data_IF_869610332507
#
_entry.id   IF_869610332507
#
_cell.length_a   1.000
_cell.length_b   1.000
_cell.length_c   1.000
_cell.angle_alpha   90.00
_cell.angle_beta   90.00
_cell.angle_gamma   90.00
#
_symmetry.space_group_name_H-M   'P 1'
#
loop_
_entity.id
_entity.type
_entity.pdbx_description
1 polymer ?
#
# COMPACT_ATOMS: atom_id res chain seq x y z
N UNK A 1 -1.86 15.21 13.89
CA UNK A 1 -0.19 14.57 14.71
C UNK A 1 -0.53 15.53 16.00
N UNK A 2 -0.26 15.17 17.19
CA UNK A 2 -0.09 15.86 18.23
C UNK A 2 1.30 16.29 18.22
N UNK A 3 1.11 17.77 18.61
CA UNK A 3 1.78 18.53 18.87
C UNK A 3 3.52 18.08 19.96
N UNK A 4 4.43 17.99 19.45
CA UNK A 4 5.58 17.30 19.90
C UNK A 4 5.88 17.70 21.33
N UNK A 5 5.73 19.14 21.97
CA UNK A 5 5.73 19.76 23.61
C UNK A 5 5.06 18.66 24.28
N UNK A 6 3.44 18.58 23.96
CA UNK A 6 2.33 18.11 24.21
C UNK A 6 3.02 16.32 24.82
N UNK A 7 3.70 16.06 23.94
CA UNK A 7 3.80 14.39 23.93
C UNK A 7 5.11 14.53 24.91
N UNK A 8 5.69 15.12 24.65
CA UNK A 8 6.85 15.10 26.08
C UNK A 8 6.48 15.07 27.18
N UNK A 9 5.71 16.11 28.00
CA UNK A 9 5.09 16.22 29.41
C UNK A 9 4.48 15.41 29.53
N UNK A 10 3.89 14.00 28.39
CA UNK A 10 3.11 13.16 29.04
C UNK A 10 3.61 11.58 28.47
N UNK A 11 5.09 11.07 28.25
CA UNK A 11 5.78 10.29 27.73
C UNK A 11 5.42 9.19 28.69
N UNK A 12 5.64 9.39 29.96
CA UNK A 12 5.85 8.29 31.03
C UNK A 12 4.64 8.23 31.15
N UNK A 13 3.27 9.02 31.37
CA UNK A 13 2.12 8.49 31.50
C UNK A 13 1.36 7.35 30.30
N UNK A 14 1.76 7.87 28.95
CA UNK A 14 1.57 6.93 27.92
C UNK A 14 2.59 6.01 27.93
N UNK A 15 3.76 5.95 28.36
CA UNK A 15 4.24 4.59 28.33
C UNK A 15 4.10 3.45 29.52
N UNK A 16 3.44 3.88 30.60
CA UNK A 16 2.81 3.08 31.46
C UNK A 16 1.38 3.05 31.15
N UNK A 17 0.48 3.28 30.58
CA UNK A 17 -0.89 3.18 29.50
C UNK A 17 -0.77 1.99 28.54
N UNK A 18 0.38 1.92 27.88
CA UNK A 18 0.51 1.06 27.14
C UNK A 18 0.93 -0.45 27.62
N UNK A 19 2.15 -0.15 28.74
CA UNK A 19 2.99 -1.13 29.71
C UNK A 19 1.70 -2.31 30.27
N UNK A 20 0.88 -1.05 30.56
CA UNK A 20 -0.43 -1.96 31.51
C UNK A 20 -1.56 -2.88 31.14
N UNK A 21 -1.38 -2.42 29.42
CA UNK A 21 -2.42 -3.08 28.80
C UNK A 21 -2.24 -4.68 28.66
N UNK A 22 -3.45 -5.32 29.36
CA UNK A 22 -2.81 -6.80 29.20
C UNK A 22 -3.08 -7.37 28.20
N UNK A 23 -3.80 -6.96 27.07
CA UNK A 23 -4.04 -7.24 25.74
C UNK A 23 -3.22 -6.04 24.70
N UNK A 24 -1.97 -5.83 25.19
CA UNK A 24 -1.11 -5.40 24.36
C UNK A 24 -1.08 -5.49 22.57
N UNK A 25 -1.74 -4.56 21.69
CA UNK A 25 -1.66 -4.98 20.68
C UNK A 25 0.04 -4.73 20.14
N UNK A 26 1.02 -5.41 19.03
CA UNK A 26 1.74 -4.95 18.91
C UNK A 26 3.19 -5.07 19.59
N UNK A 27 3.45 -5.90 20.88
CA UNK A 27 4.64 -6.54 21.20
C UNK A 27 5.79 -5.95 20.86
N UNK A 28 6.15 -6.50 19.53
CA UNK A 28 7.29 -6.72 19.18
C UNK A 28 7.80 -5.07 18.37
N UNK A 29 6.79 -4.49 18.26
CA UNK A 29 6.55 -2.82 17.80
C UNK A 29 6.92 -2.23 18.58
N UNK A 30 6.41 -1.90 20.22
CA UNK A 30 6.56 -1.31 20.85
C UNK A 30 7.85 -1.45 21.44
N UNK A 31 8.30 -2.76 21.92
CA UNK A 31 9.87 -3.03 22.54
C UNK A 31 10.71 -2.07 21.64
N UNK A 32 10.89 -2.34 20.37
CA UNK A 32 11.66 -1.28 19.93
C UNK A 32 11.73 -0.02 19.89
N UNK A 33 10.36 1.07 20.55
CA UNK A 33 10.48 2.39 20.09
C UNK A 33 9.94 2.55 21.28
N UNK A 34 9.42 1.74 22.89
CA UNK A 34 9.39 2.65 23.97
C UNK A 34 10.40 3.06 24.65
N UNK A 35 11.62 2.78 23.91
CA UNK A 35 12.72 3.58 24.75
C UNK A 35 13.36 5.07 24.19
N UNK A 36 12.47 5.14 23.18
CA UNK A 36 12.84 5.86 22.11
C UNK A 36 11.44 7.13 21.75
N UNK A 37 10.59 7.34 23.02
CA UNK A 37 9.21 7.39 22.64
C UNK A 37 9.49 9.06 21.95
N UNK A 38 10.63 9.99 22.71
CA UNK A 38 10.74 11.30 22.20
C UNK A 38 10.95 11.59 20.93
N UNK A 39 11.76 10.33 20.30
CA UNK A 39 11.99 10.96 18.80
C UNK A 39 10.83 10.42 17.96
N UNK A 40 9.75 9.51 18.48
CA UNK A 40 8.15 9.47 17.83
C UNK A 40 7.42 10.57 17.85
N UNK A 41 6.67 10.62 16.61
CA UNK A 41 5.45 11.26 16.42
C UNK A 41 3.79 10.17 16.52
N UNK A 42 2.96 10.85 17.62
CA UNK A 42 1.61 10.55 17.49
C UNK A 42 0.44 10.86 16.58
N UNK A 43 -0.13 10.08 15.83
CA UNK A 43 -1.31 10.38 15.28
C UNK A 43 -2.54 9.89 15.21
N UNK A 44 -3.30 10.82 15.43
CA UNK A 44 -4.57 9.79 15.75
C UNK A 44 -5.61 10.06 14.59
N UNK A 45 -6.60 9.45 14.36
CA UNK A 45 -7.74 9.34 13.39
C UNK A 45 -9.36 8.82 14.94
N UNK A 46 -10.07 8.78 13.83
CA UNK A 46 -11.36 8.52 14.78
C UNK A 46 -11.26 7.10 15.07
N UNK A 47 -10.34 5.81 14.31
CA UNK A 47 -10.68 4.78 14.46
C UNK A 47 -8.85 3.90 14.94
N UNK A 48 -8.27 4.71 14.89
CA UNK A 48 -6.62 4.38 15.26
C UNK A 48 -5.90 5.37 15.70
N UNK A 49 -5.02 4.79 16.31
CA UNK A 49 -3.78 5.91 17.27
C UNK A 49 -2.32 5.07 16.57
N UNK A 50 -1.39 5.72 15.84
CA UNK A 50 0.07 5.24 15.24
C UNK A 50 0.73 6.12 15.87
N UNK A 51 2.04 5.42 16.90
CA UNK A 51 2.82 6.04 16.84
C UNK A 51 4.09 5.48 16.58
N UNK A 52 4.67 6.44 15.84
CA UNK A 52 5.89 6.40 14.52
C UNK A 52 7.17 7.43 15.06
N UNK A 53 8.33 6.69 14.49
CA UNK A 53 9.34 7.56 14.40
C UNK A 53 9.56 8.22 13.41
N UNK A 54 9.30 9.18 12.66
CA UNK A 54 9.99 9.86 11.50
C UNK A 54 10.91 8.89 10.38
N UNK A 55 11.55 9.18 11.09
CA UNK A 55 13.06 7.59 10.43
C UNK A 55 12.96 6.85 11.25
N UNK A 56 13.00 5.59 10.77
CA UNK A 56 12.66 4.49 11.68
C UNK A 56 14.61 4.04 12.28
N UNK A 57 14.72 3.83 13.77
CA UNK A 57 15.57 3.80 14.25
C UNK A 57 16.65 2.42 13.97
N UNK A 58 16.79 1.70 13.03
CA UNK A 58 17.52 0.84 12.07
C UNK A 58 18.63 0.35 12.21
N UNK A 59 19.34 1.71 12.66
CA UNK A 59 21.31 1.62 13.07
C UNK A 59 21.05 0.88 14.45
N UNK A 60 19.80 1.43 15.77
CA UNK A 60 19.81 0.72 17.34
C UNK A 60 19.78 -0.99 16.81
N UNK A 61 19.40 -1.53 15.61
CA UNK A 61 18.89 -3.16 15.64
C UNK A 61 20.76 -3.55 15.22
N UNK A 62 21.50 -4.67 16.13
CA UNK A 62 23.09 -3.86 15.85
C UNK A 62 22.99 -5.52 14.71
N UNK A 63 22.37 -6.52 13.98
CA UNK A 63 22.55 -7.37 12.82
C UNK A 63 22.18 -6.19 11.68
N UNK A 64 21.60 -5.23 11.98
CA UNK A 64 21.31 -4.04 10.17
C UNK A 64 22.85 -3.09 10.65
N UNK A 65 22.65 -2.77 12.06
CA UNK A 65 23.60 -2.03 12.19
C UNK A 65 25.44 -2.12 11.89
N UNK A 66 25.88 -3.41 12.27
CA UNK A 66 26.86 -3.86 11.79
C UNK A 66 27.28 -4.85 10.71
N UNK A 67 26.23 -5.01 9.42
CA UNK A 67 26.44 -5.34 8.18
C UNK A 67 27.71 -4.36 7.51
N UNK A 68 28.40 -5.32 7.27
CA UNK A 68 29.70 -4.50 5.97
C UNK A 68 29.25 -3.92 5.16
N UNK A 69 28.17 -4.77 4.79
CA UNK A 69 27.76 -4.19 3.34
C UNK A 69 26.22 -4.16 2.94
N UNK A 70 25.27 -3.72 2.72
CA UNK A 70 23.87 -3.38 2.55
C UNK A 70 23.79 -2.67 1.03
N UNK A 71 22.84 -3.93 0.48
CA UNK A 71 22.31 -3.53 -1.05
C UNK A 71 20.80 -3.73 -1.07
N UNK A 72 20.44 -2.50 -1.48
CA UNK A 72 19.08 -1.82 -1.73
C UNK A 72 19.08 -2.39 -3.29
N UNK A 73 18.03 -2.62 -3.19
CA UNK A 73 17.18 -2.98 -4.64
C UNK A 73 15.46 -2.60 -4.58
N UNK A 74 15.38 -1.47 -6.12
CA UNK A 74 13.57 -1.52 -5.89
C UNK A 74 13.87 -1.37 -7.66
N UNK A 75 12.32 -1.59 -8.31
CA UNK A 75 12.15 -0.90 -9.23
C UNK A 75 11.81 -0.23 -10.21
N UNK A 76 11.63 0.84 -8.63
CA UNK A 76 11.15 2.17 -8.90
C UNK A 76 12.42 3.18 -7.50
N UNK A 77 13.43 3.55 -7.88
CA UNK A 77 14.23 4.12 -7.16
C UNK A 77 13.67 5.46 -7.28
N UNK A 78 12.72 6.59 -6.70
CA UNK A 78 12.90 7.81 -6.65
C UNK A 78 14.12 9.02 -6.52
N UNK A 79 13.95 9.91 -6.87
CA UNK A 79 15.43 10.60 -6.44
C UNK A 79 14.76 11.56 -5.05
N UNK A 80 13.53 11.22 -4.72
CA UNK A 80 13.74 12.42 -3.64
C UNK A 80 13.54 11.96 -2.04
N UNK A 81 15.06 10.96 -1.70
CA UNK A 81 15.52 10.12 -0.91
C UNK A 81 13.99 9.46 -0.17
N UNK A 82 13.34 8.54 -0.80
CA UNK A 82 12.47 7.38 -0.02
C UNK A 82 13.34 6.81 0.53
N UNK A 83 14.57 6.32 -0.12
CA UNK A 83 15.31 4.83 0.79
C UNK A 83 15.83 5.35 1.60
N UNK A 84 16.20 6.78 1.74
CA UNK A 84 17.19 6.85 3.05
C UNK A 84 16.16 6.61 3.87
N UNK A 85 14.88 7.47 4.07
CA UNK A 85 14.08 7.97 4.64
C UNK A 85 13.18 6.52 5.49
N UNK A 86 13.12 5.50 4.04
CA UNK A 86 12.70 4.16 4.70
C UNK A 86 13.45 3.43 5.87
N UNK A 87 14.93 3.52 5.05
CA UNK A 87 15.75 2.87 5.60
C UNK A 87 16.79 3.39 7.28
N UNK A 88 16.48 4.42 7.24
CA UNK A 88 16.94 5.33 7.98
C UNK A 88 18.84 5.73 7.74
N UNK A 89 19.04 5.22 6.63
CA UNK A 89 20.46 5.65 6.06
C UNK A 89 20.82 6.87 5.46
N UNK A 90 21.28 7.89 5.76
CA UNK A 90 21.76 9.15 5.35
C UNK A 90 22.57 8.96 4.06
N UNK A 91 23.03 8.53 3.67
CA UNK A 91 23.94 8.44 2.47
C UNK A 91 23.47 6.93 2.01
N UNK A 92 23.00 6.65 0.30
CA UNK A 92 22.87 5.55 -0.17
C UNK A 92 23.75 5.89 -1.13
N UNK A 93 24.13 5.18 -1.67
CA UNK A 93 25.71 4.85 -3.31
C UNK A 93 24.62 4.23 -4.19
N UNK A 94 24.57 4.95 -5.39
CA UNK A 94 23.43 4.41 -6.14
C UNK A 94 24.23 4.02 -7.25
N UNK A 95 24.28 2.89 -7.91
CA UNK A 95 24.47 2.42 -9.11
C UNK A 95 23.53 2.92 -9.86
N UNK A 96 24.30 3.24 -10.90
CA UNK A 96 23.99 4.45 -12.54
C UNK A 96 23.41 3.14 -13.63
N UNK A 97 22.52 3.62 -13.70
CA UNK A 97 21.47 2.82 -14.63
C UNK A 97 21.99 2.99 -16.09
N UNK A 98 22.02 2.10 -16.84
CA UNK A 98 23.18 2.11 -18.10
C UNK A 98 22.59 2.95 -18.98
N UNK A 99 22.61 3.98 -19.59
CA UNK A 99 22.63 4.46 -20.29
C UNK A 99 20.75 3.75 -22.16
N UNK A 100 19.68 4.17 -21.94
CA UNK A 100 18.83 3.50 -23.10
C UNK A 100 18.01 1.95 -22.36
N UNK A 101 18.08 1.73 -20.88
CA UNK A 101 17.59 1.19 -20.20
C UNK A 101 16.23 1.37 -19.81
N UNK A 102 16.26 2.63 -20.06
CA UNK A 102 14.74 3.83 -19.54
C UNK A 102 13.86 3.37 -21.31
N UNK A 103 14.47 2.39 -21.93
CA UNK A 103 13.58 1.80 -23.12
C UNK A 103 13.24 0.90 -23.22
N UNK A 104 14.04 -0.18 -22.52
CA UNK A 104 13.22 -1.25 -22.44
C UNK A 104 11.78 -1.50 -21.28
N UNK A 105 10.87 -1.32 -21.68
CA UNK A 105 9.91 -1.59 -21.31
C UNK A 105 9.19 -3.02 -21.56
N UNK A 106 8.63 -3.52 -20.43
CA UNK A 106 8.37 -4.60 -20.11
C UNK A 106 6.36 -4.44 -21.11
N UNK A 107 6.68 -4.55 -22.45
CA UNK A 107 5.33 -4.86 -23.14
C UNK A 107 4.54 -3.23 -23.62
N UNK A 108 3.38 -3.05 -24.23
CA UNK A 108 2.60 -2.42 -24.03
C UNK A 108 1.50 -1.93 -23.52
N UNK A 109 0.84 -0.83 -22.58
CA UNK A 109 0.18 -1.31 -21.78
C UNK A 109 -1.16 -0.09 -22.57
N UNK A 110 -2.70 -0.33 -22.68
CA UNK A 110 -3.30 0.76 -23.03
C UNK A 110 -3.87 0.83 -21.66
N UNK A 111 -4.14 2.49 -21.53
CA UNK A 111 -4.36 3.24 -20.39
C UNK A 111 -5.96 3.64 -21.11
N UNK A 112 -7.30 3.69 -20.00
CA UNK A 112 -8.24 4.47 -20.09
C UNK A 112 -8.63 4.87 -18.64
N UNK A 113 -9.27 6.36 -19.00
CA UNK A 113 -9.28 7.18 -17.85
C UNK A 113 -10.71 7.71 -18.18
N UNK A 114 -12.06 6.56 -17.88
CA UNK A 114 -13.62 7.26 -18.36
C UNK A 114 -14.15 8.08 -17.78
N UNK A 115 -13.50 7.91 -16.55
CA UNK A 115 -14.02 9.22 -15.83
C UNK A 115 -13.43 10.69 -16.00
N UNK A 116 -12.65 11.43 -17.14
CA UNK A 116 -12.63 11.91 -17.75
C UNK A 116 -13.01 12.49 -18.72
N UNK A 117 -14.28 11.36 -19.18
CA UNK A 117 -15.19 11.96 -20.53
C UNK A 117 -16.82 11.42 -20.01
N UNK A 118 -16.84 10.48 -18.55
CA UNK A 118 -18.54 10.28 -18.43
C UNK A 118 -18.64 10.47 -17.31
N UNK A 119 -19.71 10.89 -17.14
CA UNK A 119 -20.45 11.07 -15.75
C UNK A 119 -20.26 10.10 -14.67
N UNK A 120 -19.96 10.25 -13.52
CA UNK A 120 -19.87 8.85 -12.44
C UNK A 120 -20.34 7.74 -12.34
N UNK A 121 -22.15 8.10 -12.75
CA UNK A 121 -23.22 6.49 -12.91
C UNK A 121 -22.53 5.82 -14.27
N UNK A 122 -22.73 6.40 -15.28
CA UNK A 122 -21.98 5.86 -16.81
C UNK A 122 -20.67 5.70 -16.94
N UNK A 123 -19.60 5.77 -16.34
CA UNK A 123 -18.18 5.35 -15.79
C UNK A 123 -18.90 3.60 -15.21
N UNK A 124 -19.34 4.01 -14.26
CA UNK A 124 -19.62 2.99 -13.25
C UNK A 124 -20.07 1.47 -13.91
N UNK A 125 -20.87 2.37 -14.69
CA UNK A 125 -21.92 1.02 -15.31
C UNK A 125 -20.55 0.39 -16.86
N UNK A 126 -20.11 1.29 -17.09
CA UNK A 126 -19.29 0.63 -18.04
C UNK A 126 -18.17 -0.25 -17.69
N UNK A 127 -17.54 0.23 -16.52
CA UNK A 127 -16.45 -0.45 -15.84
C UNK A 127 -17.31 -1.49 -15.39
N UNK A 128 -18.26 -1.97 -14.63
CA UNK A 128 -18.78 -3.24 -14.40
C UNK A 128 -18.85 -3.78 -15.87
N UNK A 129 -19.84 -3.21 -17.13
CA UNK A 129 -19.41 -3.90 -17.98
C UNK A 129 -18.42 -4.38 -19.11
N UNK A 130 -17.29 -3.77 -18.82
CA UNK A 130 -15.81 -4.36 -19.41
C UNK A 130 -15.56 -5.50 -18.00
N UNK A 131 -16.12 -5.76 -17.23
CA UNK A 131 -15.26 -7.11 -16.76
C UNK A 131 -16.35 -8.19 -17.05
N UNK A 132 -17.61 -7.88 -17.31
CA UNK A 132 -18.62 -8.77 -18.13
C UNK A 132 -18.08 -9.84 -19.39
N UNK A 133 -17.44 -8.75 -20.34
CA UNK A 133 -16.76 -8.44 -20.98
C UNK A 133 -15.47 -9.88 -21.45
N UNK A 134 -14.61 -9.60 -20.78
CA UNK A 134 -13.37 -10.34 -20.16
C UNK A 134 -13.52 -11.60 -19.45
N UNK A 135 -12.48 -12.21 -19.96
CA UNK A 135 -12.47 -13.75 -19.44
C UNK A 135 -11.61 -13.48 -18.14
N UNK A 136 -10.49 -12.65 -17.45
CA UNK A 136 -10.41 -12.34 -16.02
C UNK A 136 -10.09 -11.29 -15.84
N UNK A 137 -10.25 -10.28 -15.08
CA UNK A 137 -10.27 -9.26 -14.70
C UNK A 137 -9.15 -9.23 -13.60
N UNK A 138 -8.56 -8.48 -12.86
CA UNK A 138 -8.21 -7.98 -11.56
C UNK A 138 -8.44 -6.67 -11.61
N UNK A 139 -8.65 -6.62 -9.77
CA UNK A 139 -9.53 -5.07 -9.60
C UNK A 139 -8.99 -4.98 -7.97
N UNK A 140 -8.00 -3.91 -8.55
CA UNK A 140 -7.50 -3.17 -7.30
C UNK A 140 -8.20 -2.37 -6.55
N UNK A 141 -8.55 -2.34 -5.38
CA UNK A 141 -9.40 -1.51 -4.42
C UNK A 141 -8.24 -1.14 -3.59
N UNK A 142 -8.52 0.43 -3.00
CA UNK A 142 -8.32 1.06 -2.17
C UNK A 142 -8.53 0.80 -0.46
N UNK A 143 -9.46 -0.33 -0.38
CA UNK A 143 -9.91 -0.37 0.39
C UNK A 143 -11.53 -1.33 0.37
N UNK A 144 -11.29 -2.28 1.74
CA UNK A 144 -12.33 -3.38 2.13
C UNK A 144 -13.96 -2.85 1.49
N UNK A 145 -14.11 -1.42 1.84
CA UNK A 145 -15.57 -0.78 1.30
C UNK A 145 -15.61 -0.80 -0.16
N UNK A 146 -14.63 -0.44 -0.77
CA UNK A 146 -14.59 -0.18 -2.27
C UNK A 146 -14.95 -1.63 -2.84
N UNK A 147 -13.77 -2.74 -2.40
CA UNK A 147 -14.22 -3.69 -2.93
C UNK A 147 -15.56 -4.34 -2.83
N UNK A 148 -16.45 -4.49 -1.65
CA UNK A 148 -17.51 -5.17 -1.52
C UNK A 148 -17.95 -3.88 -1.84
N UNK A 149 -18.40 -2.92 -2.34
CA UNK A 149 -19.33 -2.12 -3.25
C UNK A 149 -18.68 -2.75 -4.77
N UNK A 150 -17.77 -2.89 -5.24
CA UNK A 150 -17.66 -3.46 -6.12
C UNK A 150 -17.91 -4.90 -6.55
N UNK A 151 -17.66 -5.84 -5.54
CA UNK A 151 -18.26 -7.12 -5.44
C UNK A 151 -19.87 -7.32 -5.46
N UNK A 152 -20.44 -5.99 -5.12
CA UNK A 152 -21.83 -6.06 -5.20
C UNK A 152 -22.45 -5.85 -6.68
N UNK A 153 -21.88 -4.94 -6.81
CA UNK A 153 -22.43 -4.20 -8.81
C UNK A 153 -21.81 -5.43 -9.64
N UNK A 154 -20.86 -6.16 -9.74
CA UNK A 154 -20.06 -7.16 -10.45
C UNK A 154 -21.40 -8.31 -9.95
N UNK A 155 -21.99 -8.42 -9.27
CA UNK A 155 -22.72 -9.94 -8.95
C UNK A 155 -24.10 -9.41 -9.35
N UNK A 156 -24.42 -8.15 -9.76
CA UNK A 156 -25.93 -7.72 -9.96
C UNK A 156 -25.85 -7.90 -11.68
N UNK A 157 -24.88 -7.63 -12.37
CA UNK A 157 -24.91 -7.90 -13.73
C UNK A 157 -24.00 -8.97 -15.02
N UNK A 158 -22.99 -9.28 -13.86
CA UNK A 158 -22.44 -10.49 -14.74
C UNK A 158 -22.65 -11.59 -13.51
N UNK A 159 -23.87 -12.80 -13.68
CA UNK A 159 -24.16 -13.76 -13.18
C UNK A 159 -23.08 -14.58 -13.27
N UNK A 160 -22.66 -15.05 -14.83
CA UNK A 160 -21.92 -15.78 -14.88
C UNK A 160 -19.84 -15.54 -14.29
N UNK A 161 -19.60 -14.54 -13.85
CA UNK A 161 -18.44 -14.21 -13.66
C UNK A 161 -18.14 -14.45 -12.21
N UNK A 162 -17.58 -15.37 -11.97
CA UNK A 162 -16.60 -15.99 -10.32
C UNK A 162 -16.22 -14.86 -10.22
N UNK A 163 -16.20 -14.39 -8.55
CA UNK A 163 -15.77 -13.49 -7.85
C UNK A 163 -14.46 -13.87 -6.34
N UNK A 164 -13.23 -13.49 -7.03
CA UNK A 164 -12.23 -14.16 -5.84
C UNK A 164 -11.47 -13.00 -4.89
N UNK A 165 -11.68 -13.15 -4.23
CA UNK A 165 -10.55 -12.09 -3.16
C UNK A 165 -9.21 -12.94 -2.53
N UNK A 166 -8.50 -12.19 -1.96
CA UNK A 166 -7.47 -12.55 -1.40
C UNK A 166 -7.29 -13.69 -0.88
N UNK A 167 -8.30 -14.10 -0.02
CA UNK A 167 -8.35 -15.93 0.86
C UNK A 167 -8.43 -16.51 -0.42
N UNK A 168 -9.12 -16.29 -1.43
CA UNK A 168 -9.34 -17.56 -2.20
C UNK A 168 -7.68 -18.14 -2.85
N UNK A 169 -6.87 -16.88 -3.30
CA UNK A 169 -5.72 -17.29 -3.91
C UNK A 169 -4.54 -17.58 -2.98
N UNK A 170 -4.60 -17.49 -1.76
CA UNK A 170 -3.34 -17.64 -0.61
C UNK A 170 -2.66 -18.11 -0.78
N UNK A 171 -2.47 -19.93 -1.28
CA UNK A 171 -1.91 -20.71 -1.35
C UNK A 171 -1.83 -20.59 -2.44
N UNK A 172 -2.64 -20.10 -4.11
CA UNK A 172 -2.78 -20.71 -5.20
C UNK A 172 -3.35 -19.72 -5.94
N UNK A 173 -2.61 -19.45 -7.20
CA UNK A 173 -3.70 -18.23 -8.37
C UNK A 173 -4.24 -19.24 -9.29
N UNK A 174 -4.51 -20.71 -9.02
CA UNK A 174 -5.60 -21.60 -10.19
C UNK A 174 -6.85 -21.50 -9.78
N UNK A 175 -7.30 -20.79 -8.89
CA UNK A 175 -9.03 -20.56 -9.27
C UNK A 175 -9.39 -19.57 -9.89
N UNK A 176 -7.97 -18.60 -10.47
CA UNK A 176 -8.39 -17.25 -10.84
C UNK A 176 -7.71 -17.86 -12.41
N UNK A 177 -6.67 -18.43 -12.39
CA UNK A 177 -6.39 -18.84 -13.95
C UNK A 177 -7.06 -20.17 -14.32
N UNK A 178 -7.13 -20.98 -13.96
CA UNK A 178 -7.89 -22.15 -14.51
C UNK A 178 -9.59 -21.37 -14.82
N UNK A 179 -10.49 -20.36 -14.39
CA UNK A 179 -11.16 -19.97 -14.93
C UNK A 179 -11.50 -18.80 -15.89
N UNK A 180 -12.56 -19.37 -16.90
CA UNK A 180 -12.68 -18.39 -17.91
C UNK A 180 -13.32 -17.41 -17.43
N UNK A 181 -14.57 -17.10 -16.30
CA UNK A 181 -15.14 -15.76 -16.33
C UNK A 181 -14.65 -15.40 -14.80
N UNK A 182 -13.59 -14.79 -14.37
CA UNK A 182 -13.13 -14.54 -13.13
C UNK A 182 -12.68 -13.13 -13.03
N UNK A 183 -13.45 -12.08 -11.77
CA UNK A 183 -13.04 -11.29 -11.22
C UNK A 183 -12.18 -11.33 -10.10
N UNK A 184 -10.82 -10.88 -9.72
CA UNK A 184 -10.06 -11.18 -8.64
C UNK A 184 -10.06 -9.76 -7.77
N UNK A 185 -10.60 -9.67 -7.28
CA UNK A 185 -11.07 -8.23 -6.22
C UNK A 185 -9.79 -8.22 -4.85
N UNK A 186 -8.84 -7.31 -4.93
CA UNK A 186 -7.79 -7.41 -4.01
C UNK A 186 -7.83 -5.69 -3.44
N UNK A 187 -8.07 -5.84 -1.93
CA UNK A 187 -7.92 -4.73 -1.69
C UNK A 187 -6.30 -4.34 -0.63
N UNK A 188 -5.54 -2.91 -1.58
CA UNK A 188 -4.34 -3.00 -1.26
C UNK A 188 -3.21 -3.63 -2.33
N UNK A 189 -2.45 -3.19 -2.35
CA UNK A 189 -0.87 -3.05 -3.54
C UNK A 189 -0.58 -5.15 -3.03
N UNK A 190 -1.01 -5.88 -3.88
CA UNK A 190 -0.28 -7.33 -3.43
C UNK A 190 0.88 -6.95 -4.56
N UNK A 191 1.99 -6.99 -3.91
CA UNK A 191 3.23 -6.99 -4.82
C UNK A 191 3.40 -8.77 -4.18
N UNK A 192 3.74 -8.74 -5.59
CA UNK A 192 4.41 -10.06 -5.93
C UNK A 192 3.18 -11.64 -6.94
N UNK A 193 2.39 -10.68 -6.91
CA UNK A 193 1.35 -11.50 -8.31
C UNK A 193 1.99 -11.53 -9.43
N UNK A 194 2.20 -12.15 -10.03
CA UNK A 194 2.42 -11.95 -11.62
C UNK A 194 1.84 -12.98 -12.24
N UNK A 195 0.92 -12.31 -13.48
CA UNK A 195 0.06 -12.64 -14.07
C UNK A 195 0.01 -12.50 -15.61
N UNK A 196 1.06 -13.43 -16.31
CA UNK A 196 1.57 -13.33 -17.63
C UNK A 196 0.52 -13.48 -18.24
N UNK A 197 0.91 -13.05 -19.60
CA UNK A 197 0.23 -13.44 -20.92
C UNK A 197 -1.29 -13.33 -20.90
N UNK A 198 -1.85 -14.63 -21.28
CA UNK A 198 -3.71 -14.69 -20.85
C UNK A 198 -3.73 -14.84 -19.61
N UNK A 199 -3.31 -14.83 -18.69
CA UNK A 199 -3.79 -14.94 -17.38
C UNK A 199 -4.42 -13.95 -17.32
N UNK A 200 -3.90 -12.56 -17.07
CA UNK A 200 -4.45 -11.32 -17.35
C UNK A 200 -4.77 -10.29 -17.75
N UNK A 201 -5.30 -10.35 -18.49
CA UNK A 201 -5.01 -8.71 -20.00
C UNK A 201 -5.78 -7.74 -19.30
N UNK A 202 -6.95 -7.83 -18.50
CA UNK A 202 -7.00 -6.52 -17.85
C UNK A 202 -7.18 -5.94 -16.30
N UNK A 203 -6.53 -5.20 -16.09
CA UNK A 203 -6.80 -4.67 -14.47
C UNK A 203 -7.32 -3.19 -14.50
N UNK A 204 -8.07 -3.10 -13.35
CA UNK A 204 -8.52 -2.24 -13.17
C UNK A 204 -8.19 -1.68 -12.09
N UNK A 205 -7.89 -0.67 -11.55
CA UNK A 205 -7.72 0.10 -10.23
C UNK A 205 -9.02 1.17 -9.93
N UNK A 206 -9.60 1.12 -9.20
CA UNK A 206 -10.93 1.55 -8.57
C UNK A 206 -10.47 2.78 -7.58
N UNK A 207 -10.49 3.97 -7.77
CA UNK A 207 -9.80 4.97 -6.58
C UNK A 207 -8.23 4.74 -6.84
N UNK A 208 -8.11 5.81 -6.23
CA UNK A 208 -6.33 6.10 -5.67
C UNK A 208 -6.32 5.59 -4.48
N UNK A 209 -5.08 4.81 -4.59
CA UNK A 209 -4.21 4.17 -3.68
C UNK A 209 -4.15 5.34 -3.01
N UNK A 210 -5.16 5.59 -1.34
CA UNK A 210 -4.55 6.52 -0.44
C UNK A 210 -3.50 6.14 0.67
N UNK A 211 -2.81 6.62 1.19
CA UNK A 211 -1.91 6.85 2.23
C UNK A 211 -2.10 5.95 3.22
N UNK A 212 -0.82 4.90 3.18
CA UNK A 212 -1.10 3.67 3.78
C UNK A 212 -0.95 3.89 5.17
N UNK A 213 -0.45 4.64 6.01
CA UNK A 213 -0.62 5.14 7.41
C UNK A 213 -1.26 6.24 7.22
N UNK A 214 -1.40 6.53 8.65
CA UNK A 214 -1.16 7.73 9.10
C UNK A 214 -0.33 9.42 9.08
N UNK A 215 0.98 8.67 8.99
CA UNK A 215 1.95 9.64 9.18
C UNK A 215 2.14 10.43 7.27
N UNK A 216 1.44 9.30 6.48
CA UNK A 216 1.97 9.41 5.54
C UNK A 216 0.67 10.07 4.88
N UNK A 217 -0.15 10.24 5.35
CA UNK A 217 -1.67 10.73 5.17
C UNK A 217 -1.33 12.37 5.38
N UNK A 218 -0.81 12.74 6.82
CA UNK A 218 -0.72 13.70 7.28
C UNK A 218 0.37 14.65 6.61
N UNK A 219 1.63 14.02 6.01
CA UNK A 219 2.63 14.56 5.04
C UNK A 219 1.72 14.77 3.64
N UNK A 220 0.86 14.36 3.38
CA UNK A 220 0.05 14.41 1.84
C UNK A 220 -0.70 15.26 2.15
N UNK A 221 -1.88 15.38 2.86
CA UNK A 221 -2.75 16.44 2.43
C UNK A 221 -2.25 17.05 4.01
N UNK A 222 -0.88 17.72 4.86
CA UNK A 222 -0.78 18.50 5.45
C UNK A 222 0.59 19.90 5.05
N UNK A 223 1.18 18.93 4.17
CA UNK A 223 2.88 18.61 4.12
C UNK A 223 3.01 18.92 2.48
N UNK A 224 2.12 18.82 1.65
CA UNK A 224 1.91 18.74 0.62
C UNK A 224 1.48 19.80 0.06
N UNK A 225 0.92 20.59 0.99
CA UNK A 225 0.38 21.96 0.46
C UNK A 225 1.49 23.12 -0.10
N UNK A 226 2.79 22.77 -0.97
CA UNK A 226 3.86 23.23 -1.98
C UNK A 226 3.63 22.87 -2.92
N UNK A 227 2.59 23.69 -4.22
CA UNK A 227 2.86 23.51 -5.38
C UNK A 227 1.36 24.36 -6.30
#
# INVERSE_FOLDING_TARGET
MLPAPTLWERLDSLRSLIENDPNRPHLYSWNLIKENLAACNVFISWNKILIRPWIPPTLTHLPFANSKQRIYMSATLGASGELERITGIQRIDRLPVPAGWDKQGSGRRFFVFPDQSLAPKEYKHWIISRICDFNRTLVLCPNKKIALTMKERIKKVCDATTILNSGDIENTLEPFVKNNKAALILTNRYDGIDLPDDECRQMIIEGNPDATNLQEKFILNRLRRCN
#
